data_IF_230738766447
#
_entry.id   IF_230738766447
#
_cell.length_a   1.000
_cell.length_b   1.000
_cell.length_c   1.000
_cell.angle_alpha   90.00
_cell.angle_beta   90.00
_cell.angle_gamma   90.00
#
_symmetry.space_group_name_H-M   'P 1'
#
loop_
_entity.id
_entity.type
_entity.pdbx_description
1 polymer ?
#
# COMPACT_ATOMS: atom_id res chain seq x y z
N UNK A 1 3.69 18.49 -16.34
CA UNK A 1 4.30 17.42 -17.47
C UNK A 1 2.72 17.31 -18.44
N UNK A 2 3.45 17.35 -19.74
CA UNK A 2 1.84 17.60 -21.23
C UNK A 2 1.66 16.31 -20.89
N UNK A 3 0.48 15.50 -21.42
CA UNK A 3 -0.15 14.67 -21.55
C UNK A 3 0.33 14.08 -23.06
N UNK A 4 0.75 12.94 -23.03
CA UNK A 4 0.69 12.62 -24.51
C UNK A 4 0.02 12.67 -25.29
N UNK A 5 -0.20 12.84 -26.64
CA UNK A 5 -1.37 13.26 -27.54
C UNK A 5 -2.06 12.13 -27.83
N UNK A 6 -1.27 10.66 -27.55
CA UNK A 6 -1.87 9.31 -27.66
C UNK A 6 -2.32 8.46 -26.83
N UNK A 7 -2.28 9.64 -25.38
CA UNK A 7 -2.66 8.95 -24.14
C UNK A 7 -4.20 8.46 -23.93
N UNK A 8 -4.28 7.43 -23.22
CA UNK A 8 -6.10 6.69 -23.43
C UNK A 8 -5.84 6.06 -22.23
N UNK A 9 -6.49 6.94 -21.49
CA UNK A 9 -6.49 6.56 -20.19
C UNK A 9 -7.25 5.31 -19.88
N UNK A 10 -8.19 5.34 -20.24
CA UNK A 10 -8.63 3.74 -20.26
C UNK A 10 -8.28 2.56 -19.98
N UNK A 11 -7.07 2.51 -21.13
CA UNK A 11 -5.91 1.59 -21.42
C UNK A 11 -4.93 1.84 -20.35
N UNK A 12 -4.85 2.79 -19.42
CA UNK A 12 -4.22 3.13 -18.22
C UNK A 12 -4.71 2.76 -16.69
N UNK A 13 -6.31 2.81 -17.04
CA UNK A 13 -7.54 2.77 -15.79
C UNK A 13 -7.26 1.05 -15.79
N UNK A 14 -7.33 0.28 -17.41
CA UNK A 14 -7.15 -1.36 -17.55
C UNK A 14 -6.05 -1.73 -16.64
N UNK A 15 -5.17 -1.12 -17.40
CA UNK A 15 -3.66 -2.03 -17.02
C UNK A 15 -3.26 -1.96 -14.97
N UNK A 16 -3.80 -1.18 -14.37
CA UNK A 16 -4.30 -0.69 -12.93
C UNK A 16 -5.00 -1.74 -12.18
N UNK A 17 -6.23 -1.81 -12.92
CA UNK A 17 -7.06 -2.51 -12.42
C UNK A 17 -6.56 -4.38 -12.39
N UNK A 18 -6.31 -4.65 -13.34
CA UNK A 18 -5.56 -5.40 -13.68
C UNK A 18 -4.84 -6.42 -13.20
N UNK A 19 -3.81 -4.99 -12.40
CA UNK A 19 -2.32 -5.45 -11.71
C UNK A 19 -2.87 -5.31 -10.21
N UNK A 20 -3.63 -4.19 -9.91
CA UNK A 20 -4.83 -4.43 -8.58
C UNK A 20 -4.60 -5.89 -7.99
N UNK A 21 -5.97 -6.95 -8.99
CA UNK A 21 -6.70 -7.87 -9.06
C UNK A 21 -5.79 -9.10 -9.47
N UNK A 22 -4.46 -9.04 -9.72
CA UNK A 22 -3.48 -9.50 -9.98
C UNK A 22 -3.33 -11.11 -8.72
N UNK A 23 -2.88 -12.33 -8.77
CA UNK A 23 -2.62 -13.13 -7.82
C UNK A 23 -1.22 -12.56 -7.15
N UNK A 24 -0.01 -11.72 -7.66
CA UNK A 24 1.03 -11.47 -6.77
C UNK A 24 0.30 -10.06 -5.52
N UNK A 25 -0.52 -9.28 -6.13
CA UNK A 25 -0.80 -8.49 -5.32
C UNK A 25 -2.59 -8.96 -4.32
N UNK A 26 -2.65 -10.44 -4.89
CA UNK A 26 -3.67 -11.21 -3.63
C UNK A 26 -2.81 -11.85 -2.55
N UNK A 27 -1.70 -12.45 -3.21
CA UNK A 27 -0.63 -13.08 -2.16
C UNK A 27 -0.06 -12.19 -1.78
N UNK A 28 0.51 -10.67 -1.73
CA UNK A 28 0.89 -9.41 -1.12
C UNK A 28 -0.09 -8.87 -0.27
N UNK A 29 -1.08 -8.60 -0.40
CA UNK A 29 -2.61 -8.36 0.57
C UNK A 29 -2.48 -9.13 1.62
N UNK A 30 -2.62 -10.62 1.21
CA UNK A 30 -2.91 -11.26 2.28
C UNK A 30 -1.51 -12.19 3.15
N UNK A 31 -0.13 -11.59 2.87
CA UNK A 31 0.57 -12.11 3.73
C UNK A 31 0.93 -10.71 4.80
N UNK A 32 0.05 -9.47 4.55
CA UNK A 32 0.17 -8.46 5.33
C UNK A 32 -0.95 -9.01 6.48
N UNK A 33 -2.38 -8.80 6.34
CA UNK A 33 -3.38 -9.67 7.18
C UNK A 33 -3.26 -10.63 8.03
N UNK A 34 -2.23 -11.57 7.25
CA UNK A 34 -2.01 -12.68 7.84
C UNK A 34 -0.25 -12.07 9.38
N UNK A 35 0.50 -11.35 8.85
CA UNK A 35 1.20 -11.12 9.74
C UNK A 35 0.68 -9.88 11.00
N UNK A 36 -0.27 -9.26 10.35
CA UNK A 36 -1.06 -8.79 12.06
C UNK A 36 -1.48 -9.90 12.65
N UNK A 37 -2.26 -10.56 11.51
CA UNK A 37 -3.18 -11.04 12.81
C UNK A 37 -2.64 -12.56 13.57
N UNK A 38 -1.33 -12.76 12.78
CA UNK A 38 -0.25 -13.95 14.10
C UNK A 38 0.73 -13.34 14.75
N UNK A 39 0.67 -12.11 15.11
CA UNK A 39 2.09 -11.53 15.23
C UNK A 39 1.39 -10.75 16.46
N UNK A 40 0.12 -10.52 16.59
CA UNK A 40 -0.26 -10.05 18.13
C UNK A 40 -0.44 -8.38 17.98
N UNK A 41 0.05 -7.52 18.97
CA UNK A 41 0.65 -6.84 19.87
C UNK A 41 1.75 -5.82 19.47
N UNK A 42 1.48 -5.14 18.65
CA UNK A 42 3.37 -4.64 18.16
C UNK A 42 3.63 -5.33 17.16
N UNK A 43 2.75 -5.94 16.35
CA UNK A 43 3.23 -6.36 14.88
C UNK A 43 4.07 -5.82 13.89
N UNK A 44 3.26 -4.50 13.92
CA UNK A 44 4.15 -3.54 13.04
C UNK A 44 5.62 -3.63 13.57
N UNK A 45 5.90 -2.76 14.55
CA UNK A 45 7.06 -2.91 14.74
C UNK A 45 8.23 -3.74 15.06
N UNK A 46 7.57 -4.81 15.09
CA UNK A 46 7.89 -6.06 15.14
C UNK A 46 8.37 -6.59 13.78
N UNK A 47 7.93 -6.13 12.79
CA UNK A 47 8.66 -6.24 11.42
C UNK A 47 10.14 -5.41 11.12
N UNK A 48 9.57 -4.29 11.34
CA UNK A 48 11.22 -3.85 11.52
C UNK A 48 12.39 -4.27 12.46
N UNK A 49 12.09 -4.71 13.31
CA UNK A 49 13.19 -5.19 14.36
C UNK A 49 13.89 -6.44 13.62
N UNK A 50 12.97 -7.20 13.29
CA UNK A 50 13.73 -8.14 12.87
C UNK A 50 14.29 -8.18 11.62
N UNK A 51 14.11 -7.23 10.81
CA UNK A 51 14.71 -6.91 9.74
C UNK A 51 16.15 -6.48 10.07
N UNK A 52 15.98 -5.54 10.80
CA UNK A 52 17.41 -5.34 11.46
C UNK A 52 17.80 -5.87 12.35
N UNK A 53 17.28 -7.05 12.58
CA UNK A 53 18.40 -8.35 13.37
C UNK A 53 19.05 -9.14 11.75
N UNK A 54 19.98 -8.39 11.76
CA UNK A 54 21.18 -8.86 10.30
C UNK A 54 21.70 -9.92 10.73
N UNK A 55 21.45 -11.60 10.17
CA UNK A 55 22.38 -12.74 10.76
C UNK A 55 22.14 -13.32 9.47
N UNK A 56 23.34 -14.05 8.90
CA UNK A 56 24.04 -14.39 7.58
C UNK A 56 22.76 -15.82 7.25
N UNK A 57 22.25 -15.85 8.15
CA UNK A 57 21.32 -17.41 7.90
C UNK A 57 20.31 -17.72 7.62
N UNK A 58 19.60 -18.48 6.58
CA UNK A 58 19.04 -17.71 5.94
C UNK A 58 17.68 -19.05 6.65
N UNK A 59 17.08 -18.65 7.54
CA UNK A 59 15.86 -18.92 8.31
C UNK A 59 14.55 -18.87 7.76
N UNK A 60 13.43 -19.65 8.23
CA UNK A 60 12.02 -19.96 7.53
C UNK A 60 11.46 -18.37 8.01
N UNK A 61 11.48 -17.87 9.35
CA UNK A 61 11.05 -16.74 10.03
C UNK A 61 12.08 -15.63 9.18
N UNK A 62 13.08 -15.37 9.04
CA UNK A 62 13.99 -14.44 8.29
C UNK A 62 13.12 -14.51 6.59
N UNK A 63 12.77 -15.65 6.04
CA UNK A 63 12.21 -15.64 4.70
C UNK A 63 10.58 -14.75 4.76
N UNK A 64 10.22 -15.51 5.85
CA UNK A 64 8.63 -14.69 6.32
C UNK A 64 8.30 -12.99 6.62
N UNK A 65 9.79 -12.84 7.08
CA UNK A 65 9.89 -11.47 7.46
C UNK A 65 10.36 -10.63 6.26
N UNK A 66 11.41 -11.12 5.70
CA UNK A 66 11.89 -10.57 4.16
C UNK A 66 10.53 -10.34 3.17
N UNK A 67 9.64 -11.78 3.24
CA UNK A 67 8.41 -11.78 1.99
C UNK A 67 7.75 -10.71 2.26
N UNK A 68 7.00 -10.61 3.86
CA UNK A 68 6.14 -9.58 4.31
C UNK A 68 6.86 -7.80 3.93
N UNK A 69 8.05 -7.84 4.12
CA UNK A 69 8.46 -6.09 3.89
C UNK A 69 7.96 -6.16 2.31
N UNK A 70 9.06 -6.93 1.27
CA UNK A 70 8.20 -7.09 0.00
C UNK A 70 6.89 -6.81 -0.32
N UNK A 71 5.82 -7.58 0.32
CA UNK A 71 4.54 -7.59 -0.25
C UNK A 71 4.25 -5.96 0.42
N UNK A 72 4.78 -5.33 1.89
CA UNK A 72 4.38 -3.98 2.01
C UNK A 72 4.92 -3.01 1.22
N UNK A 73 5.79 -3.18 0.96
CA UNK A 73 6.62 -2.61 -0.61
C UNK A 73 5.37 -2.64 -1.73
N UNK A 74 5.36 -3.30 -2.27
CA UNK A 74 4.16 -3.56 -3.43
C UNK A 74 3.25 -3.19 -3.26
N UNK A 75 2.61 -3.57 -2.65
CA UNK A 75 1.04 -2.72 -1.65
C UNK A 75 1.51 -1.39 -2.12
N UNK A 76 2.24 -0.82 -1.05
CA UNK A 76 2.28 1.08 -1.06
C UNK A 76 3.12 1.41 -2.54
N UNK A 77 3.76 1.18 -3.21
CA UNK A 77 4.09 1.38 -4.22
C UNK A 77 3.11 1.41 -6.09
N UNK A 78 2.23 0.76 -5.45
CA UNK A 78 0.89 0.48 -5.97
C UNK A 78 -0.19 1.88 -5.65
N UNK A 79 -0.39 2.20 -4.50
CA UNK A 79 -1.20 3.04 -4.44
C UNK A 79 -0.60 4.56 -4.95
N UNK A 80 0.93 4.32 -4.16
CA UNK A 80 1.61 5.80 -4.37
C UNK A 80 1.66 6.32 -6.13
N UNK A 81 1.91 5.38 -6.07
CA UNK A 81 1.94 5.13 -8.21
C UNK A 81 0.32 5.91 -8.58
N UNK A 82 -0.67 5.55 -8.17
CA UNK A 82 -1.79 5.75 -8.48
C UNK A 82 -2.21 7.18 -8.17
N UNK A 83 -1.82 7.61 -7.45
CA UNK A 83 -2.11 9.05 -6.42
C UNK A 83 -1.21 10.00 -7.51
N UNK A 84 0.03 9.48 -7.88
CA UNK A 84 0.72 10.18 -8.50
C UNK A 84 0.53 10.60 -9.97
N UNK A 85 0.10 9.26 -10.47
CA UNK A 85 -0.91 9.70 -11.71
C UNK A 85 -1.98 10.67 -12.02
N UNK A 86 -3.05 10.50 -10.72
CA UNK A 86 -3.39 11.64 -10.57
C UNK A 86 -3.11 13.42 -10.25
N UNK A 87 -1.99 13.28 -9.40
CA UNK A 87 -1.29 14.40 -9.50
C UNK A 87 -1.17 14.89 -11.09
N UNK A 88 -0.34 14.37 -11.71
CA UNK A 88 0.37 14.27 -12.62
C UNK A 88 -1.19 14.83 -13.93
N UNK A 89 -1.89 14.41 -13.97
CA UNK A 89 -3.16 15.19 -14.85
C UNK A 89 -3.69 13.56 -15.40
N UNK A 90 -2.80 12.51 -15.46
CA UNK A 90 -3.06 11.14 -16.09
C UNK A 90 -4.41 10.59 -15.84
N UNK A 91 -4.70 10.41 -14.80
CA UNK A 91 -5.81 9.81 -14.08
C UNK A 91 -7.07 11.01 -13.37
N UNK A 92 -8.27 11.25 -13.27
CA UNK A 92 -8.61 11.58 -12.54
C UNK A 92 -9.69 10.59 -11.46
N UNK A 93 -9.62 11.64 -10.25
CA UNK A 93 -9.99 11.37 -8.78
C UNK A 93 -11.09 9.97 -9.01
N UNK A 94 -12.05 10.54 -9.44
CA UNK A 94 -13.64 9.52 -10.13
C UNK A 94 -12.73 8.17 -10.71
N UNK A 95 -12.07 8.34 -11.09
CA UNK A 95 -11.36 7.13 -12.01
C UNK A 95 -10.49 5.95 -11.17
N UNK A 96 -10.45 6.44 -9.89
CA UNK A 96 -9.54 5.67 -8.62
C UNK A 96 -10.70 5.17 -7.65
N UNK A 97 -11.94 5.88 -7.83
CA UNK A 97 -13.49 5.67 -7.17
C UNK A 97 -13.96 4.63 -7.95
N UNK A 98 -14.13 4.91 -8.77
CA UNK A 98 -15.17 3.69 -9.81
C UNK A 98 -14.74 2.76 -10.15
N UNK A 99 -13.11 2.46 -10.67
CA UNK A 99 -12.57 1.95 -11.51
C UNK A 99 -11.82 0.90 -10.72
N UNK A 100 -10.76 1.64 -9.61
CA UNK A 100 -9.55 0.87 -9.42
C UNK A 100 -9.56 -0.03 -7.98
N UNK A 101 -10.19 0.56 -7.08
CA UNK A 101 -10.25 -0.33 -5.88
C UNK A 101 -11.89 -0.23 -5.01
N UNK A 102 -12.31 -0.97 -4.54
CA UNK A 102 -13.22 -1.18 -3.54
C UNK A 102 -13.09 -0.40 -2.38
N UNK A 103 -13.83 0.74 -2.18
CA UNK A 103 -13.37 1.59 -0.60
C UNK A 103 -13.06 0.68 0.48
N UNK A 104 -13.91 -0.51 1.19
CA UNK A 104 -13.59 -1.66 1.80
C UNK A 104 -11.90 -2.12 1.90
N UNK A 105 -11.81 -2.76 0.86
CA UNK A 105 -10.06 -3.49 0.80
C UNK A 105 -9.12 -2.54 0.58
N UNK A 106 -9.77 -1.21 0.26
CA UNK A 106 -8.52 -0.34 -0.04
C UNK A 106 -8.46 0.24 1.43
N UNK A 107 -9.46 0.30 2.32
CA UNK A 107 -9.19 1.00 3.88
C UNK A 107 -8.39 -0.14 4.80
N UNK A 108 -8.65 -1.48 4.29
CA UNK A 108 -8.28 -2.30 5.29
C UNK A 108 -6.68 -2.09 5.23
N UNK A 109 -6.24 -2.07 3.94
CA UNK A 109 -4.88 -2.47 3.27
C UNK A 109 -4.30 -0.92 3.99
N UNK A 110 -4.88 0.21 2.98
CA UNK A 110 -4.03 1.38 4.11
C UNK A 110 -3.94 1.36 5.62
N UNK A 111 -4.42 0.79 6.28
CA UNK A 111 -4.66 1.06 7.75
C UNK A 111 -3.67 0.16 7.93
N UNK A 112 -3.18 -0.92 7.38
CA UNK A 112 -1.99 -1.80 7.43
C UNK A 112 -0.96 -1.34 6.87
N UNK A 113 -1.02 -0.56 6.04
CA UNK A 113 0.30 -0.03 5.34
C UNK A 113 0.58 1.57 6.53
N UNK A 114 -0.58 2.12 7.05
CA UNK A 114 -0.22 3.45 7.58
C UNK A 114 0.51 3.19 8.80
N UNK A 115 0.05 1.90 9.71
CA UNK A 115 0.53 1.60 10.37
C UNK A 115 2.35 1.32 10.56
N UNK A 116 2.36 0.41 9.59
CA UNK A 116 3.53 0.06 9.43
C UNK A 116 4.81 1.67 9.45
N UNK A 117 3.94 2.52 8.28
CA UNK A 117 5.07 3.54 8.04
C UNK A 117 5.40 4.13 9.51
N UNK A 118 4.35 4.35 10.23
CA UNK A 118 4.25 5.39 11.56
C UNK A 118 5.26 4.52 12.47
N UNK A 119 5.07 3.00 12.39
CA UNK A 119 5.81 2.03 13.16
C UNK A 119 7.58 1.85 12.47
N UNK A 120 7.55 2.53 11.49
CA UNK A 120 8.96 2.63 11.22
C UNK A 120 9.82 4.19 11.59
N UNK A 121 9.10 4.81 11.12
CA UNK A 121 9.46 6.75 11.45
C UNK A 121 8.04 7.14 11.81
N UNK A 122 7.64 7.69 12.92
CA UNK A 122 6.71 8.18 13.51
C UNK A 122 6.48 9.93 12.36
N UNK A 123 7.22 10.43 11.82
CA UNK A 123 7.33 11.28 10.96
C UNK A 123 7.21 10.96 9.25
N UNK A 124 6.84 10.17 8.90
CA UNK A 124 6.31 9.83 7.56
C UNK A 124 5.58 10.37 6.82
N UNK A 125 5.75 10.67 5.23
CA UNK A 125 4.71 11.16 4.43
C UNK A 125 3.43 11.13 4.41
N UNK A 126 2.39 11.85 4.68
CA UNK A 126 1.23 11.43 4.63
C UNK A 126 0.83 11.78 3.24
N UNK A 127 1.28 12.61 2.23
CA UNK A 127 0.31 13.03 1.35
C UNK A 127 0.01 11.87 0.48
N UNK A 128 0.44 10.40 0.43
CA UNK A 128 -0.42 9.55 -0.38
C UNK A 128 -1.52 8.98 0.50
N UNK A 129 -1.83 8.92 2.06
CA UNK A 129 -2.65 9.01 2.61
C UNK A 129 -3.89 10.19 2.64
N UNK A 130 -3.26 11.40 3.12
CA UNK A 130 -4.05 12.16 2.95
C UNK A 130 -5.15 12.36 1.70
N UNK A 131 -4.41 12.09 0.80
CA UNK A 131 -4.58 12.29 -0.72
C UNK A 131 -5.96 10.76 -0.66
N UNK A 132 -5.58 9.95 -0.11
CA UNK A 132 -7.03 8.67 -0.30
C UNK A 132 -7.79 9.20 0.59
N UNK A 133 -7.61 9.25 2.09
CA UNK A 133 -8.60 10.04 3.33
C UNK A 133 -9.54 10.64 2.62
N UNK A 134 -9.06 12.37 1.87
CA UNK A 134 -9.85 12.93 1.13
C UNK A 134 -10.82 11.93 -0.06
N UNK A 135 -10.30 11.56 -0.86
CA UNK A 135 -10.68 10.71 -2.00
C UNK A 135 -12.47 9.72 -1.36
N UNK A 136 -11.85 8.93 -0.43
CA UNK A 136 -13.23 8.23 0.02
C UNK A 136 -13.75 8.67 1.06
N UNK A 137 -13.32 10.21 1.19
CA UNK A 137 -14.10 10.88 2.57
C UNK A 137 -14.23 9.80 3.37
N UNK A 138 -12.96 8.99 3.90
CA UNK A 138 -12.95 7.97 5.32
C UNK A 138 -11.87 8.54 5.51
N UNK A 139 -11.80 8.23 7.05
CA UNK A 139 -11.29 8.34 8.16
C UNK A 139 -10.20 7.10 8.68
N UNK A 140 -9.03 6.88 7.65
CA UNK A 140 -8.33 6.06 8.12
C UNK A 140 -7.21 5.76 9.42
N UNK A 141 -6.59 5.12 9.90
CA UNK A 141 -5.71 5.10 10.59
C UNK A 141 -4.90 6.12 10.79
N UNK A 142 -5.38 7.02 12.12
CA UNK A 142 -4.51 8.19 12.54
C UNK A 142 -3.74 8.75 13.99
N UNK A 143 -2.45 8.15 13.49
CA UNK A 143 -1.33 8.17 14.98
C UNK A 143 -1.59 9.24 15.52
N UNK A 144 -1.26 9.01 16.59
CA UNK A 144 -1.04 10.09 17.88
C UNK A 144 -2.64 11.35 17.83
N UNK A 145 -3.69 11.03 17.45
CA UNK A 145 -5.16 11.67 17.39
C UNK A 145 -6.10 10.65 18.41
#
# INVERSE_FOLDING_TARGET
MAIPKHFDRSILISHLHDQFWSQEYYLAANKLKDWKATKGTGWAKDLFRKIDEVDSDVTQEKREVLETNASRRLIKSYFRKTQQFCSRGFLERGDLSEHLAMPQRLSMLFEIIEVFEYAREPDYNREMFDFYDDLHRVQLFRPGR
#
